data_IF_940203251219
#
_entry.id   IF_940203251219
#
_cell.length_a   1.000
_cell.length_b   1.000
_cell.length_c   1.000
_cell.angle_alpha   90.00
_cell.angle_beta   90.00
_cell.angle_gamma   90.00
#
_symmetry.space_group_name_H-M   'P 1'
#
loop_
_entity.id
_entity.type
_entity.pdbx_description
1 polymer ?
#
# COMPACT_ATOMS: atom_id res chain seq x y z
N UNK A 1 -5.06 -25.14 45.60
CA UNK A 1 -4.48 -25.13 44.28
C UNK A 1 -5.04 -24.47 43.07
N UNK A 2 -4.84 -23.34 42.89
CA UNK A 2 -5.49 -22.65 41.71
C UNK A 2 -5.05 -22.88 40.71
N UNK A 3 -6.20 -23.61 39.53
CA UNK A 3 -5.69 -23.08 38.33
C UNK A 3 -5.27 -22.02 37.84
N UNK A 4 -4.28 -21.88 37.05
CA UNK A 4 -4.11 -20.28 36.58
C UNK A 4 -4.41 -20.92 34.80
N UNK A 5 -5.43 -20.46 34.40
CA UNK A 5 -6.32 -20.82 33.01
C UNK A 5 -4.91 -19.62 32.60
N UNK A 6 -3.81 -19.96 31.96
CA UNK A 6 -3.06 -19.65 31.08
C UNK A 6 -3.90 -19.42 29.55
N UNK A 7 -4.91 -18.61 29.12
CA UNK A 7 -5.25 -18.27 27.96
C UNK A 7 -4.44 -17.26 27.22
N UNK A 8 -3.60 -18.38 26.53
CA UNK A 8 -2.71 -17.69 25.21
C UNK A 8 -4.05 -16.69 24.69
N UNK A 9 -3.88 -15.67 24.39
CA UNK A 9 -4.19 -14.71 23.39
C UNK A 9 -3.33 -15.40 22.30
N UNK A 10 -4.05 -15.96 21.46
CA UNK A 10 -4.31 -16.24 20.08
C UNK A 10 -4.46 -14.81 19.40
N UNK A 11 -2.98 -14.46 18.74
CA UNK A 11 -2.69 -13.46 18.11
C UNK A 11 -3.62 -13.87 16.60
N UNK A 12 -4.24 -13.53 16.08
CA UNK A 12 -4.95 -14.37 15.22
C UNK A 12 -3.55 -13.36 13.73
N UNK A 13 -3.04 -14.39 13.43
CA UNK A 13 -2.19 -13.87 12.27
C UNK A 13 -2.96 -13.28 11.14
N UNK A 14 -2.72 -12.02 10.73
CA UNK A 14 -3.55 -11.15 9.36
C UNK A 14 -3.12 -12.52 8.16
N UNK A 15 -4.54 -12.96 7.72
CA UNK A 15 -4.09 -13.70 6.52
C UNK A 15 -3.89 -12.69 5.26
N UNK A 16 -3.52 -13.21 4.09
CA UNK A 16 -3.12 -12.22 3.22
C UNK A 16 -4.45 -11.49 2.26
N UNK A 17 -5.71 -12.27 2.20
CA UNK A 17 -6.66 -11.55 2.03
C UNK A 17 -7.16 -10.79 2.91
N UNK A 18 -7.67 -10.84 4.46
CA UNK A 18 -7.33 -9.60 5.33
C UNK A 18 -6.83 -8.33 5.28
N UNK A 19 -5.55 -8.55 4.51
CA UNK A 19 -4.47 -8.13 4.42
C UNK A 19 -5.18 -7.02 3.46
N UNK A 20 -5.40 -7.34 2.37
CA UNK A 20 -6.04 -7.33 0.82
C UNK A 20 -7.13 -6.29 1.17
N UNK A 21 -7.93 -6.23 1.85
CA UNK A 21 -9.87 -6.00 2.52
C UNK A 21 -8.96 -5.10 3.23
N UNK A 22 -8.08 -5.11 3.94
CA UNK A 22 -7.59 -3.88 4.79
C UNK A 22 -7.13 -2.62 4.00
N UNK A 23 -7.25 -2.88 2.84
CA UNK A 23 -6.27 -1.83 1.66
C UNK A 23 -7.52 -2.15 1.12
N UNK A 24 -8.79 -2.16 0.33
CA UNK A 24 -9.63 -2.16 -0.68
C UNK A 24 -10.70 -2.14 0.20
N UNK A 25 -11.17 -2.45 0.78
CA UNK A 25 -12.99 -2.06 1.78
C UNK A 25 -12.54 -1.59 3.12
N UNK A 26 -11.77 -1.41 3.95
CA UNK A 26 -11.56 -0.89 5.17
C UNK A 26 -10.81 0.26 5.05
N UNK A 27 -10.17 0.97 4.05
CA UNK A 27 -9.98 1.95 3.23
C UNK A 27 -9.48 2.48 1.94
N UNK A 28 -9.82 3.83 1.90
CA UNK A 28 -9.95 4.55 0.33
C UNK A 28 -8.48 4.42 0.05
N UNK A 29 -7.46 3.52 -0.27
CA UNK A 29 -6.28 4.20 -1.04
C UNK A 29 -6.11 3.47 -2.47
N UNK A 30 -7.41 2.89 -3.43
CA UNK A 30 -7.67 2.65 -4.40
C UNK A 30 -7.53 3.86 -5.07
N UNK A 31 -7.66 4.16 -6.14
CA UNK A 31 -8.07 5.01 -7.75
C UNK A 31 -9.28 4.15 -8.08
N UNK A 32 -10.25 4.32 -9.05
CA UNK A 32 -11.48 3.90 -9.49
C UNK A 32 -11.25 2.94 -10.45
N UNK A 33 -9.80 2.77 -11.08
CA UNK A 33 -9.22 2.05 -12.13
C UNK A 33 -7.76 0.91 -11.64
N UNK A 34 -8.02 1.04 -10.45
CA UNK A 34 -6.73 0.14 -9.89
C UNK A 34 -7.43 -0.90 -9.44
N UNK A 35 -6.72 -2.21 -9.14
CA UNK A 35 -6.86 -3.43 -8.64
C UNK A 35 -5.56 -3.93 -7.46
N UNK A 36 -6.05 -4.43 -5.90
CA UNK A 36 -5.19 -4.76 -5.42
C UNK A 36 -5.30 -6.02 -5.79
N UNK A 37 -3.65 -6.43 -5.94
CA UNK A 37 -3.23 -8.12 -6.42
C UNK A 37 -2.93 -8.76 -4.96
N UNK A 38 -3.07 -9.88 -4.33
CA UNK A 38 -3.13 -10.97 -3.71
C UNK A 38 -1.70 -11.16 -3.35
N UNK A 39 -1.08 -11.26 -2.89
CA UNK A 39 0.43 -11.50 -2.68
C UNK A 39 0.01 -12.61 -1.76
N UNK A 40 1.44 -13.69 -2.62
CA UNK A 40 1.31 -14.67 -2.72
C UNK A 40 2.50 -15.46 -0.96
N UNK A 41 3.64 -14.33 -0.87
CA UNK A 41 4.16 -14.92 -0.08
C UNK A 41 4.77 -13.28 0.84
N UNK A 42 4.86 -13.76 2.04
CA UNK A 42 4.93 -12.79 3.43
C UNK A 42 6.96 -12.47 3.26
N UNK A 43 6.88 -11.21 3.09
CA UNK A 43 8.03 -10.94 3.30
C UNK A 43 8.66 -10.27 4.52
N UNK A 44 9.83 -10.97 5.10
CA UNK A 44 10.77 -10.57 5.95
C UNK A 44 11.19 -9.61 6.39
N UNK A 45 11.03 -8.59 7.43
CA UNK A 45 12.09 -7.21 7.30
C UNK A 45 12.43 -7.16 9.26
N UNK A 46 13.89 -7.25 9.68
CA UNK A 46 13.59 -7.15 11.23
C UNK A 46 13.05 -7.94 11.84
N UNK A 47 13.04 -9.35 11.60
CA UNK A 47 12.09 -10.11 12.13
C UNK A 47 10.32 -10.33 12.41
N UNK A 48 10.10 -9.26 11.74
CA UNK A 48 8.36 -9.18 11.45
C UNK A 48 8.01 -9.67 9.78
N UNK A 49 7.25 -10.23 9.92
CA UNK A 49 6.43 -10.20 8.75
C UNK A 49 5.44 -9.17 7.82
N UNK A 50 5.45 -8.89 6.62
CA UNK A 50 4.58 -8.19 5.89
C UNK A 50 3.76 -8.88 4.79
N UNK A 51 2.69 -8.61 4.85
CA UNK A 51 1.87 -8.93 3.55
C UNK A 51 2.25 -7.36 3.08
N UNK A 52 3.00 -7.69 1.30
CA UNK A 52 3.35 -6.42 0.59
C UNK A 52 2.08 -6.36 -0.74
N UNK A 53 1.10 -5.73 -0.48
CA UNK A 53 0.07 -5.41 -1.37
C UNK A 53 0.39 -4.61 -2.42
N UNK A 54 0.33 -5.15 -4.12
CA UNK A 54 0.51 -4.32 -4.76
C UNK A 54 -0.33 -3.71 -5.60
N UNK A 55 -0.94 -2.51 -5.84
CA UNK A 55 -1.57 -1.94 -6.37
C UNK A 55 -1.30 -1.60 -7.75
N UNK A 56 -2.15 -2.40 -8.53
CA UNK A 56 -1.74 -1.88 -10.08
C UNK A 56 -2.66 -1.65 -11.13
N UNK A 57 -2.12 -0.84 -12.52
CA UNK A 57 -3.06 -0.89 -13.52
C UNK A 57 -2.70 -1.45 -14.44
N UNK A 58 -3.51 -2.29 -15.17
CA UNK A 58 -2.78 -2.94 -16.24
C UNK A 58 -2.18 -3.86 -16.49
N UNK A 59 -1.69 -4.36 -15.09
CA UNK A 59 -0.95 -4.98 -14.77
C UNK A 59 0.39 -4.33 -14.30
N UNK A 60 0.57 -3.79 -14.56
CA UNK A 60 1.96 -2.44 -14.12
C UNK A 60 1.76 -1.54 -12.73
N UNK A 61 2.92 -2.33 -11.70
CA UNK A 61 2.27 -1.54 -10.38
C UNK A 61 2.21 -0.07 -10.22
N UNK A 62 1.88 0.48 -9.30
CA UNK A 62 1.48 1.90 -9.40
C UNK A 62 2.32 2.13 -7.85
N UNK A 63 1.39 1.13 -7.16
CA UNK A 63 2.43 1.37 -5.41
C UNK A 63 2.29 -0.18 -5.41
N UNK A 64 2.90 0.07 -3.73
CA UNK A 64 2.58 -1.14 -2.77
C UNK A 64 1.93 -0.53 -1.34
N UNK A 65 1.60 -1.97 -0.65
CA UNK A 65 1.18 -1.15 0.60
C UNK A 65 1.58 -2.48 1.13
N UNK A 66 2.24 -1.72 2.73
CA UNK A 66 3.23 -3.10 3.67
C UNK A 66 2.09 -3.33 4.62
N UNK A 67 1.60 -4.51 4.93
CA UNK A 67 0.63 -4.50 5.97
C UNK A 67 0.99 -5.46 6.98
N UNK A 68 1.36 -5.23 8.50
CA UNK A 68 1.56 -6.54 9.54
C UNK A 68 0.83 -7.28 9.78
N UNK A 69 1.52 -8.77 9.70
CA UNK A 69 0.82 -10.13 10.10
C UNK A 69 0.39 -10.07 11.47
N UNK A 70 0.92 -9.14 12.40
CA UNK A 70 0.84 -9.59 13.46
C UNK A 70 -0.59 -8.72 13.95
N UNK A 71 0.14 -7.51 13.58
CA UNK A 71 -0.88 -6.04 13.81
C UNK A 71 -2.08 -6.11 12.63
N UNK A 72 -2.94 -5.72 12.21
CA UNK A 72 -3.68 -5.26 10.89
C UNK A 72 -3.48 -3.26 10.45
N UNK A 73 -2.19 -2.98 10.21
CA UNK A 73 -1.95 -1.60 10.10
C UNK A 73 -0.78 -1.62 9.17
N UNK A 74 -0.72 -0.39 8.30
CA UNK A 74 0.48 0.40 7.47
C UNK A 74 1.41 0.47 8.51
N UNK A 75 2.59 0.04 7.43
CA UNK A 75 3.91 0.13 8.14
C UNK A 75 3.91 1.79 7.75
N UNK A 76 4.55 2.39 9.33
CA UNK A 76 4.26 3.87 8.51
C UNK A 76 6.36 4.45 8.18
N UNK A 77 7.05 3.59 8.95
CA UNK A 77 8.35 3.71 8.22
C UNK A 77 8.78 3.95 6.85
N UNK A 78 9.32 4.93 6.44
CA UNK A 78 9.71 5.14 5.04
C UNK A 78 10.37 4.24 4.10
N UNK A 79 11.76 3.97 5.06
CA UNK A 79 12.97 3.20 4.98
C UNK A 79 12.25 1.79 5.23
N UNK A 80 11.36 1.42 6.07
CA UNK A 80 11.00 0.01 5.74
C UNK A 80 9.96 -0.52 4.51
N UNK A 81 9.45 0.40 4.29
CA UNK A 81 8.86 0.60 3.42
C UNK A 81 9.21 0.64 1.91
N UNK A 82 10.58 1.11 1.84
CA UNK A 82 11.30 1.03 1.07
C UNK A 82 12.22 -0.30 0.64
N UNK A 83 12.59 -0.44 1.54
CA UNK A 83 12.84 -2.24 1.65
C UNK A 83 12.03 -3.05 1.11
N UNK A 84 10.33 -3.17 1.74
CA UNK A 84 10.25 -3.98 1.56
C UNK A 84 9.20 -4.11 0.22
N UNK A 85 9.10 -2.44 -0.23
CA UNK A 85 8.30 -2.57 -1.87
C UNK A 85 9.73 -3.12 -2.72
N UNK A 86 11.01 -2.82 -2.35
CA UNK A 86 12.01 -3.13 -3.38
C UNK A 86 12.13 -4.97 -3.33
N UNK A 87 12.03 -5.58 -2.38
CA UNK A 87 12.10 -6.97 -2.52
C UNK A 87 10.64 -7.22 -3.09
N UNK A 88 9.32 -6.62 -2.39
CA UNK A 88 8.40 -7.12 -3.60
C UNK A 88 8.32 -7.34 -4.89
N UNK A 89 8.67 -6.02 -5.05
CA UNK A 89 8.89 -5.94 -6.76
C UNK A 89 10.06 -6.25 -7.63
N UNK A 90 11.02 -6.83 -6.97
CA UNK A 90 11.96 -8.10 -7.00
C UNK A 90 11.61 -9.23 -7.51
N UNK A 91 11.00 -9.39 -6.34
CA UNK A 91 10.32 -11.14 -6.71
C UNK A 91 8.99 -11.10 -7.68
N UNK A 92 8.02 -10.01 -7.86
CA UNK A 92 7.41 -9.82 -8.65
C UNK A 92 7.65 -9.86 -10.43
N UNK A 93 8.51 -9.09 -10.68
CA UNK A 93 9.28 -8.95 -11.70
C UNK A 93 10.33 -10.22 -11.72
N UNK A 94 10.80 -10.43 -11.21
CA UNK A 94 11.74 -11.75 -11.24
C UNK A 94 10.81 -13.07 -12.11
N UNK A 95 9.79 -13.50 -11.01
CA UNK A 95 8.98 -14.23 -11.33
C UNK A 95 7.99 -13.57 -12.52
N UNK A 96 7.87 -13.09 -12.81
CA UNK A 96 7.11 -12.63 -14.20
C UNK A 96 8.24 -13.64 -15.81
N UNK A 97 9.40 -12.53 -15.77
CA UNK A 97 10.33 -12.53 -16.54
C UNK A 97 10.97 -14.35 -16.11
N UNK A 98 10.72 -15.57 -15.26
CA UNK A 98 11.00 -16.86 -15.05
C UNK A 98 9.58 -17.14 -16.30
N UNK A 99 8.45 -16.75 -15.51
CA UNK A 99 7.39 -17.45 -16.33
C UNK A 99 7.29 -17.16 -17.48
N UNK A 100 7.88 -15.84 -18.47
CA UNK A 100 8.09 -15.77 -19.80
C UNK A 100 8.72 -16.52 -20.29
N UNK A 101 10.42 -16.94 -19.48
CA UNK A 101 11.50 -17.95 -19.98
C UNK A 101 10.52 -19.22 -20.20
N UNK A 102 10.06 -19.52 -19.23
CA UNK A 102 9.31 -20.93 -19.24
C UNK A 102 8.69 -21.37 -20.28
N UNK A 103 7.52 -20.07 -21.03
CA UNK A 103 7.03 -19.69 -22.31
C UNK A 103 7.68 -20.16 -23.98
N UNK A 104 9.10 -19.64 -23.66
CA UNK A 104 9.43 -19.48 -25.20
C UNK A 104 10.94 -20.67 -24.92
N UNK A 105 10.92 -21.39 -25.64
CA UNK A 105 12.25 -22.28 -25.57
C UNK A 105 13.23 -21.87 -25.98
N UNK A 106 13.10 -20.39 -26.85
CA UNK A 106 14.76 -19.65 -26.94
C UNK A 106 15.10 -19.32 -25.46
N UNK A 107 14.17 -18.96 -24.88
CA UNK A 107 15.27 -18.26 -23.61
C UNK A 107 15.69 -19.19 -23.18
N UNK A 108 17.19 -19.57 -22.37
CA UNK A 108 17.66 -20.48 -21.54
C UNK A 108 17.77 -20.08 -20.19
N UNK A 109 17.23 -20.34 -19.32
CA UNK A 109 17.39 -19.80 -17.74
C UNK A 109 18.28 -21.01 -17.50
N UNK A 110 19.50 -20.23 -17.82
CA UNK A 110 20.51 -21.23 -17.26
C UNK A 110 21.30 -21.50 -15.72
N UNK A 111 20.51 -20.81 -14.87
CA UNK A 111 20.54 -20.88 -13.61
C UNK A 111 19.78 -22.48 -12.70
N UNK A 112 20.13 -23.26 -13.49
CA UNK A 112 19.24 -24.62 -12.47
C UNK A 112 20.25 -25.58 -12.65
N UNK A 113 19.64 -27.40 -11.58
CA UNK A 113 20.55 -28.11 -11.33
C UNK A 113 20.86 -28.85 -12.42
N UNK A 114 20.73 -28.85 -14.43
CA UNK A 114 20.39 -29.49 -15.20
C UNK A 114 21.65 -28.99 -15.56
N UNK A 115 21.90 -27.94 -15.75
CA UNK A 115 23.31 -27.10 -15.97
C UNK A 115 24.31 -26.87 -15.00
N UNK A 116 23.62 -27.18 -14.04
CA UNK A 116 25.11 -27.40 -13.15
C UNK A 116 25.75 -28.96 -13.29
N UNK A 117 24.80 -29.78 -13.66
CA UNK A 117 25.20 -31.42 -13.79
C UNK A 117 26.23 -31.05 -15.44
N UNK A 118 25.63 -30.23 -16.23
CA UNK A 118 26.42 -30.19 -17.56
C UNK A 118 27.85 -29.44 -17.03
N UNK A 119 28.24 -28.66 -16.27
CA UNK A 119 29.30 -27.99 -16.36
C UNK A 119 30.33 -28.94 -15.63
N UNK A 120 29.37 -29.77 -14.49
CA UNK A 120 30.30 -30.97 -13.28
C UNK A 120 30.90 -31.88 -14.46
N UNK A 121 29.79 -32.43 -16.02
CA UNK A 121 30.60 -33.36 -16.71
C UNK A 121 31.49 -32.71 -17.53
N UNK A 122 31.57 -31.37 -17.93
CA UNK A 122 32.43 -30.99 -18.91
C UNK A 122 33.66 -30.72 -17.85
N UNK A 123 34.14 -30.67 -16.55
CA UNK A 123 35.14 -30.18 -16.00
C UNK A 123 35.94 -31.41 -15.90
N UNK A 124 34.96 -32.69 -15.75
CA UNK A 124 35.53 -34.22 -16.09
C UNK A 124 36.08 -34.50 -17.47
N UNK A 125 35.56 -34.32 -18.63
CA UNK A 125 35.75 -34.04 -19.46
C UNK A 125 36.98 -33.23 -20.53
N UNK A 126 37.49 -31.87 -19.43
CA UNK A 126 37.99 -31.54 -19.59
C UNK A 126 39.74 -31.91 -18.95
N UNK A 127 39.72 -32.76 -18.14
CA UNK A 127 40.16 -33.34 -17.31
C UNK A 127 41.12 -34.34 -18.48
N UNK A 128 40.19 -35.10 -18.67
CA UNK A 128 40.08 -37.05 -19.73
C UNK A 128 40.86 -36.19 -20.60
N UNK A 129 40.56 -34.92 -21.46
CA UNK A 129 41.49 -34.50 -22.52
C UNK A 129 42.57 -34.49 -22.69
N UNK A 130 43.52 -33.55 -21.32
CA UNK A 130 44.55 -33.92 -20.58
C UNK A 130 45.41 -34.88 -21.14
N UNK A 131 44.60 -36.45 -20.97
CA UNK A 131 45.55 -37.83 -21.25
C UNK A 131 45.79 -37.56 -22.73
N UNK A 132 44.14 -37.40 -23.58
CA UNK A 132 44.96 -37.50 -25.11
C UNK A 132 46.02 -37.06 -25.98
N UNK A 133 46.02 -35.58 -25.21
CA UNK A 133 47.39 -34.60 -25.57
C UNK A 133 48.47 -35.04 -25.14
N UNK A 134 48.46 -36.46 -24.14
CA UNK A 134 50.13 -36.93 -24.15
C UNK A 134 50.29 -37.72 -25.42
N UNK A 135 48.98 -38.33 -26.38
CA UNK A 135 49.79 -39.33 -27.64
C UNK A 135 50.06 -38.25 -28.30
N UNK A 136 49.95 -37.05 -28.57
CA UNK A 136 50.72 -36.22 -29.79
C UNK A 136 51.80 -35.79 -29.06
N UNK A 137 52.00 -35.82 -28.08
CA UNK A 137 53.14 -35.53 -27.21
C UNK A 137 54.68 -36.54 -27.75
N UNK A 138 53.99 -37.87 -27.65
CA UNK A 138 55.09 -38.85 -27.90
C UNK A 138 55.13 -38.94 -29.18
N UNK A 139 53.85 -38.92 -30.34
CA UNK A 139 54.26 -39.01 -31.72
C UNK A 139 54.95 -37.87 -32.48
N UNK A 140 54.81 -37.30 -32.08
CA UNK A 140 55.25 -35.85 -33.10
C UNK A 140 56.83 -35.55 -32.56
N UNK A 141 57.15 -36.07 -31.51
CA UNK A 141 58.78 -35.78 -30.97
C UNK A 141 59.73 -34.41 -31.76
N UNK A 142 58.93 -33.52 -31.64
CA UNK A 142 59.20 -32.52 -31.69
C UNK A 142 58.80 -31.36 -30.34
N UNK A 143 59.94 -30.96 -30.13
CA UNK A 143 59.79 -30.07 -28.65
C UNK A 143 59.09 -28.51 -28.83
N UNK A 144 58.82 -28.19 -29.76
CA UNK A 144 57.98 -27.09 -30.26
C UNK A 144 56.25 -27.61 -29.43
N UNK A 145 56.22 -29.05 -30.13
CA UNK A 145 54.95 -29.63 -29.79
C UNK A 145 54.31 -30.02 -28.94
N UNK A 146 55.70 -30.31 -27.90
CA UNK A 146 55.67 -30.49 -26.98
C UNK A 146 55.56 -29.11 -25.62
N UNK A 147 56.20 -28.20 -25.82
CA UNK A 147 55.94 -27.18 -25.16
C UNK A 147 54.12 -26.34 -25.33
N UNK A 148 53.86 -26.63 -26.53
CA UNK A 148 52.38 -26.24 -26.90
C UNK A 148 51.64 -27.25 -26.14
N UNK A 149 52.05 -28.63 -26.15
CA UNK A 149 50.81 -29.38 -25.55
C UNK A 149 51.21 -29.03 -23.93
N UNK A 150 51.73 -28.54 -23.41
CA UNK A 150 52.51 -28.66 -21.96
C UNK A 150 51.30 -27.46 -21.57
N UNK A 151 51.48 -26.22 -22.62
CA UNK A 151 50.45 -24.88 -22.42
C UNK A 151 49.48 -25.62 -22.12
N UNK A 152 48.93 -26.15 -23.40
CA UNK A 152 47.23 -26.74 -23.52
C UNK A 152 46.68 -27.63 -22.08
N UNK A 153 47.53 -28.49 -21.97
CA UNK A 153 47.20 -28.93 -20.58
C UNK A 153 47.17 -28.26 -19.59
N UNK A 154 47.88 -27.23 -19.26
CA UNK A 154 47.37 -26.46 -18.21
C UNK A 154 46.67 -25.26 -18.29
N UNK A 155 46.22 -24.86 -19.48
CA UNK A 155 44.86 -24.57 -20.30
C UNK A 155 43.45 -25.39 -19.94
N UNK A 156 43.29 -26.90 -20.00
CA UNK A 156 42.48 -27.70 -19.72
C UNK A 156 42.05 -27.70 -18.23
N UNK A 157 43.21 -28.20 -17.45
CA UNK A 157 43.24 -28.12 -15.99
C UNK A 157 42.62 -26.47 -15.22
N UNK A 158 42.88 -25.54 -15.68
CA UNK A 158 42.27 -24.09 -15.67
C UNK A 158 40.88 -24.15 -15.37
N UNK A 159 40.26 -24.77 -17.05
CA UNK A 159 39.35 -24.40 -17.65
C UNK A 159 38.32 -25.60 -16.51
N UNK A 160 38.40 -26.95 -16.47
CA UNK A 160 38.05 -27.48 -15.68
C UNK A 160 37.94 -26.91 -14.41
N UNK A 161 38.54 -26.27 -13.74
CA UNK A 161 38.47 -25.77 -12.32
C UNK A 161 37.28 -24.79 -12.45
N UNK A 162 37.62 -23.78 -13.38
CA UNK A 162 36.16 -22.48 -13.73
C UNK A 162 34.69 -23.85 -13.75
N UNK A 163 34.68 -25.11 -14.86
CA UNK A 163 33.90 -25.43 -14.92
C UNK A 163 33.46 -26.55 -13.70
N UNK A 164 33.89 -26.55 -12.95
CA UNK A 164 33.89 -26.87 -11.48
C UNK A 164 32.96 -25.88 -10.78
N UNK A 165 33.82 -25.03 -10.98
CA UNK A 165 33.22 -23.33 -9.99
C UNK A 165 31.85 -22.91 -10.65
N UNK A 166 31.89 -23.11 -12.06
CA UNK A 166 30.52 -22.58 -12.32
C UNK A 166 29.55 -23.37 -11.93
N UNK A 167 29.37 -24.82 -12.06
CA UNK A 167 28.45 -25.70 -11.42
C UNK A 167 28.27 -25.57 -10.18
N UNK A 168 29.14 -25.33 -9.23
CA UNK A 168 28.77 -25.12 -7.75
C UNK A 168 28.11 -23.87 -7.93
N UNK A 169 28.23 -22.52 -8.38
CA UNK A 169 27.55 -21.53 -8.20
C UNK A 169 26.11 -21.12 -9.23
N UNK A 170 26.23 -22.40 -9.85
CA UNK A 170 25.30 -22.30 -10.37
C UNK A 170 23.31 -22.93 -9.10
N UNK A 171 24.33 -23.97 -8.64
CA UNK A 171 23.79 -25.00 -7.69
C UNK A 171 23.31 -23.71 -6.26
N UNK A 172 24.32 -23.05 -5.70
CA UNK A 172 24.28 -22.34 -4.75
C UNK A 172 23.14 -20.88 -5.17
N UNK A 173 23.44 -20.16 -6.10
CA UNK A 173 21.89 -19.71 -6.64
C UNK A 173 20.88 -20.16 -6.87
N UNK A 174 20.92 -21.49 -7.48
CA UNK A 174 19.44 -21.84 -7.59
C UNK A 174 18.81 -22.38 -6.60
N UNK A 175 19.57 -23.09 -4.91
CA UNK A 175 18.99 -22.91 -3.92
C UNK A 175 18.85 -21.71 -3.30
N UNK A 176 19.78 -20.42 -3.25
CA UNK A 176 18.96 -19.45 -2.40
C UNK A 176 18.08 -18.63 -3.19
N UNK A 177 17.65 -18.89 -4.95
CA UNK A 177 16.50 -18.55 -5.33
C UNK A 177 15.39 -19.19 -4.96
N UNK A 178 15.35 -20.74 -5.12
CA UNK A 178 14.52 -20.84 -4.05
C UNK A 178 13.75 -20.63 -2.87
N UNK A 179 15.14 -20.51 -2.49
CA UNK A 179 14.57 -20.12 -0.71
C UNK A 179 14.34 -18.31 -0.45
N UNK A 180 14.79 -17.48 -1.31
CA UNK A 180 14.17 -16.11 -1.65
C UNK A 180 12.80 -16.49 -2.05
N UNK A 181 12.78 -16.87 -3.61
CA UNK A 181 11.22 -16.90 -3.97
C UNK A 181 10.40 -17.53 -3.16
N UNK A 182 10.81 -18.08 -2.09
CA UNK A 182 9.74 -19.37 -0.73
C UNK A 182 9.50 -18.26 0.48
N UNK A 183 10.38 -17.06 0.75
CA UNK A 183 10.85 -16.92 1.83
C UNK A 183 11.17 -15.71 1.60
N UNK A 184 11.04 -14.69 1.16
CA UNK A 184 11.44 -13.61 0.89
C UNK A 184 11.58 -12.75 1.89
N UNK A 185 13.12 -12.29 2.03
CA UNK A 185 13.59 -11.25 3.16
C UNK A 185 14.38 -10.29 2.40
N UNK A 186 14.12 -8.98 3.26
CA UNK A 186 14.69 -7.86 2.73
C UNK A 186 15.89 -7.94 2.97
N UNK A 187 16.76 -8.26 3.55
CA UNK A 187 18.50 -8.12 4.16
C UNK A 187 18.81 -8.77 3.10
N UNK A 188 18.37 -10.36 2.29
CA UNK A 188 18.68 -10.77 1.22
C UNK A 188 18.64 -10.51 -0.37
N UNK A 189 17.95 -9.43 -0.40
CA UNK A 189 17.32 -8.87 -1.60
C UNK A 189 18.25 -8.59 -2.47
N UNK A 190 19.78 -7.85 -2.41
CA UNK A 190 21.30 -7.35 -2.74
C UNK A 190 21.92 -8.43 -3.33
N UNK A 191 21.73 -9.31 -2.09
CA UNK A 191 22.70 -10.79 -2.42
C UNK A 191 21.96 -11.52 -3.01
N UNK A 192 20.60 -11.70 -3.40
CA UNK A 192 20.20 -12.32 -5.04
C UNK A 192 20.94 -12.10 -6.09
N UNK A 193 20.78 -10.74 -6.20
CA UNK A 193 21.52 -10.25 -7.62
C UNK A 193 22.94 -11.14 -7.80
N UNK A 194 23.51 -10.76 -6.59
CA UNK A 194 25.05 -11.28 -6.32
C UNK A 194 25.11 -13.07 -6.28
N UNK A 195 23.96 -13.50 -6.50
CA UNK A 195 24.48 -14.87 -7.03
C UNK A 195 24.56 -15.31 -8.32
N UNK A 196 23.57 -14.73 -8.98
CA UNK A 196 23.49 -14.37 -10.51
C UNK A 196 24.82 -14.07 -11.08
N UNK A 197 25.04 -13.41 -10.82
CA UNK A 197 26.55 -11.83 -10.97
C UNK A 197 27.71 -13.06 -10.99
N UNK A 198 27.83 -13.86 -9.75
CA UNK A 198 28.65 -14.97 -9.40
C UNK A 198 28.99 -16.14 -10.69
N UNK A 199 27.58 -16.41 -11.12
CA UNK A 199 27.43 -17.76 -12.01
C UNK A 199 28.35 -16.60 -13.28
N UNK A 200 27.72 -15.63 -14.01
CA UNK A 200 28.02 -15.20 -14.96
C UNK A 200 29.29 -14.59 -15.02
N UNK A 201 30.06 -14.14 -14.16
CA UNK A 201 31.67 -14.10 -13.57
C UNK A 201 32.47 -15.45 -13.99
N UNK A 202 31.92 -16.19 -13.44
CA UNK A 202 32.67 -17.36 -13.70
C UNK A 202 32.51 -18.11 -14.92
N UNK A 203 31.48 -17.99 -15.65
CA UNK A 203 31.30 -18.62 -17.22
C UNK A 203 32.24 -17.82 -17.90
N UNK A 204 31.86 -16.52 -18.13
CA UNK A 204 32.91 -15.75 -19.02
C UNK A 204 34.27 -16.16 -19.07
N UNK A 205 34.61 -16.44 -17.50
CA UNK A 205 35.89 -16.76 -17.30
C UNK A 205 36.26 -17.86 -18.35
N UNK A 206 35.14 -18.75 -17.86
CA UNK A 206 35.72 -20.11 -18.60
C UNK A 206 35.74 -19.76 -20.10
N UNK A 207 34.84 -18.88 -20.74
CA UNK A 207 34.30 -18.63 -22.24
C UNK A 207 35.98 -18.20 -22.40
N UNK A 208 36.43 -16.82 -21.99
CA UNK A 208 37.72 -16.61 -22.15
C UNK A 208 38.94 -17.79 -22.31
N UNK A 209 39.05 -18.47 -21.42
CA UNK A 209 39.83 -19.36 -21.49
C UNK A 209 39.67 -20.49 -22.34
N UNK A 210 38.10 -21.23 -23.13
CA UNK A 210 37.95 -21.82 -24.21
C UNK A 210 38.35 -20.96 -25.40
N UNK A 211 38.04 -19.67 -25.73
CA UNK A 211 38.61 -18.90 -26.76
C UNK A 211 40.11 -18.90 -27.11
N UNK A 212 41.05 -18.43 -25.42
CA UNK A 212 42.52 -19.07 -25.70
C UNK A 212 42.67 -20.26 -26.19
N UNK A 213 42.21 -21.24 -25.66
CA UNK A 213 42.78 -22.73 -25.61
C UNK A 213 42.06 -23.13 -27.30
N UNK A 214 41.31 -22.59 -28.00
CA UNK A 214 41.07 -22.82 -29.09
C UNK A 214 42.06 -22.22 -30.17
N UNK A 215 42.72 -21.18 -29.94
CA UNK A 215 44.01 -20.20 -30.75
C UNK A 215 44.90 -21.26 -30.39
N UNK A 216 44.95 -21.48 -29.68
CA UNK A 216 46.37 -22.36 -28.80
C UNK A 216 46.31 -23.63 -29.76
N UNK A 217 45.09 -24.29 -29.64
CA UNK A 217 44.93 -25.49 -30.54
C UNK A 217 45.33 -25.05 -32.28
N UNK A 218 44.45 -24.34 -32.24
CA UNK A 218 44.77 -23.98 -34.01
C UNK A 218 46.49 -23.50 -34.39
N UNK A 219 47.36 -23.03 -33.11
CA UNK A 219 48.41 -23.19 -33.25
C UNK A 219 49.54 -24.43 -32.89
N UNK A 220 49.02 -25.56 -32.14
CA UNK A 220 49.61 -26.65 -32.27
C UNK A 220 49.22 -27.74 -33.71
N UNK A 221 47.90 -27.47 -34.19
CA UNK A 221 48.03 -27.95 -35.49
C UNK A 221 48.77 -27.50 -36.65
N UNK A 222 49.03 -26.15 -36.63
CA UNK A 222 50.00 -25.28 -37.37
C UNK A 222 51.48 -25.71 -37.16
N UNK A 223 52.01 -26.19 -36.01
CA UNK A 223 53.11 -26.72 -35.58
C UNK A 223 53.34 -28.31 -35.92
N UNK A 224 52.12 -29.06 -35.52
CA UNK A 224 52.24 -30.66 -36.17
C UNK A 224 52.07 -30.70 -38.14
N UNK A 225 51.31 -28.93 -38.47
CA UNK A 225 51.73 -29.53 -40.05
C UNK A 225 53.40 -29.47 -40.75
N UNK A 226 54.22 -28.68 -39.99
CA UNK A 226 54.98 -28.10 -40.56
C UNK A 226 56.34 -28.78 -39.76
N UNK A 227 56.15 -30.14 -38.77
CA UNK A 227 57.37 -31.17 -38.28
C UNK A 227 57.50 -31.77 -39.27
N UNK A 228 58.57 -32.86 -38.75
CA UNK A 228 59.23 -33.50 -39.77
C UNK A 228 58.38 -34.60 -39.87
N UNK A 229 57.02 -35.19 -39.56
CA UNK A 229 56.38 -36.43 -38.85
C UNK A 229 55.64 -37.00 -40.71
N UNK A 230 55.63 -37.92 -40.97
CA UNK A 230 54.73 -38.58 -41.75
C UNK A 230 53.23 -37.91 -41.96
N UNK A 231 53.05 -37.99 -43.04
CA UNK A 231 51.22 -37.65 -43.54
C UNK A 231 50.45 -37.88 -42.78
N UNK A 232 50.43 -39.55 -42.58
CA UNK A 232 49.73 -39.79 -42.08
C UNK A 232 49.44 -40.04 -40.26
N UNK A 233 50.48 -39.45 -39.91
CA UNK A 233 50.84 -39.19 -38.29
C UNK A 233 50.51 -37.21 -38.53
N UNK A 234 50.52 -36.92 -39.19
CA UNK A 234 50.34 -35.80 -39.15
C UNK A 234 48.69 -35.69 -39.25
N UNK A 235 48.00 -35.95 -39.96
CA UNK A 235 46.60 -36.21 -40.52
C UNK A 235 46.11 -36.85 -38.79
N UNK A 236 46.43 -38.21 -38.46
CA UNK A 236 46.27 -38.10 -36.98
C UNK A 236 46.44 -37.42 -35.70
N UNK A 237 47.68 -36.33 -35.55
CA UNK A 237 46.92 -35.50 -34.56
C UNK A 237 47.00 -34.86 -34.62
N UNK A 238 46.38 -34.04 -35.60
CA UNK A 238 45.76 -33.57 -36.41
C UNK A 238 44.07 -33.39 -35.83
N UNK A 239 43.59 -34.70 -35.83
CA UNK A 239 42.11 -34.71 -35.20
C UNK A 239 41.97 -35.21 -34.20
N UNK A 240 43.65 -35.54 -33.65
CA UNK A 240 43.58 -35.57 -32.08
C UNK A 240 43.10 -34.48 -31.20
N UNK A 241 44.06 -33.07 -32.19
CA UNK A 241 44.13 -32.13 -31.28
C UNK A 241 42.86 -31.64 -31.77
N UNK A 242 41.82 -31.90 -31.96
CA UNK A 242 40.11 -31.47 -31.88
C UNK A 242 39.27 -30.82 -30.76
N UNK A 243 38.90 -30.16 -30.29
CA UNK A 243 38.54 -29.80 -29.28
C UNK A 243 37.17 -30.91 -28.91
N UNK A 244 36.84 -31.95 -27.86
CA UNK A 244 35.43 -32.44 -27.62
C UNK A 244 34.16 -31.65 -28.83
N UNK A 245 33.27 -32.42 -28.18
CA UNK A 245 32.25 -32.20 -29.24
C UNK A 245 31.57 -31.25 -28.35
N UNK A 246 31.40 -31.54 -26.97
CA UNK A 246 30.96 -30.69 -25.90
C UNK A 246 31.43 -29.34 -25.36
N UNK A 247 32.92 -29.02 -25.66
CA UNK A 247 33.09 -27.94 -25.65
C UNK A 247 32.68 -26.44 -26.16
N UNK A 248 32.25 -27.04 -27.32
CA UNK A 248 31.51 -25.69 -27.99
C UNK A 248 29.97 -24.90 -27.14
N UNK A 249 29.83 -26.31 -26.23
CA UNK A 249 28.39 -26.07 -25.34
C UNK A 249 29.22 -24.22 -24.35
N UNK A 250 30.38 -24.27 -24.10
CA UNK A 250 30.95 -23.40 -23.32
C UNK A 250 30.31 -21.77 -23.85
N UNK A 251 30.70 -21.55 -25.07
CA UNK A 251 29.92 -20.80 -26.25
C UNK A 251 28.64 -20.02 -26.25
N UNK A 252 27.77 -21.29 -26.06
CA UNK A 252 26.78 -21.20 -26.46
C UNK A 252 25.51 -20.80 -25.17
N UNK A 253 26.65 -21.36 -23.60
CA UNK A 253 26.10 -21.25 -22.29
C UNK A 253 26.57 -19.53 -22.24
N UNK A 254 27.68 -19.11 -22.47
CA UNK A 254 28.33 -17.65 -22.32
C UNK A 254 27.25 -16.42 -22.94
N UNK A 255 26.78 -17.06 -24.19
CA UNK A 255 25.59 -16.40 -24.65
C UNK A 255 24.13 -16.18 -24.38
N UNK A 256 23.86 -17.31 -23.72
CA UNK A 256 22.64 -17.15 -22.86
C UNK A 256 22.88 -16.86 -21.20
N UNK A 257 24.02 -16.91 -21.01
CA UNK A 257 24.55 -16.38 -19.54
C UNK A 257 24.47 -14.54 -19.90
N UNK A 258 24.69 -14.41 -21.01
CA UNK A 258 24.66 -12.99 -21.27
C UNK A 258 23.52 -12.60 -21.52
N UNK A 259 22.41 -12.83 -22.03
CA UNK A 259 21.25 -12.50 -22.11
C UNK A 259 20.57 -12.51 -20.83
N UNK A 260 20.44 -13.55 -20.24
CA UNK A 260 20.03 -14.09 -18.81
C UNK A 260 20.63 -12.81 -17.52
N UNK A 261 21.72 -12.32 -17.97
CA UNK A 261 22.63 -10.98 -17.01
C UNK A 261 21.77 -9.37 -17.12
N UNK A 262 21.79 -9.69 -18.55
CA UNK A 262 21.15 -8.58 -18.90
C UNK A 262 19.43 -8.46 -18.54
N UNK A 263 18.41 -9.37 -18.29
CA UNK A 263 17.16 -9.79 -17.49
C UNK A 263 17.82 -9.12 -16.00
N UNK A 264 17.97 -9.63 -15.37
CA UNK A 264 18.23 -9.45 -13.88
C UNK A 264 18.80 -8.41 -13.45
N UNK A 265 19.78 -7.52 -14.86
CA UNK A 265 20.52 -6.31 -14.42
C UNK A 265 18.84 -5.65 -14.81
N UNK A 266 18.49 -5.47 -15.75
CA UNK A 266 17.23 -4.77 -16.29
C UNK A 266 16.04 -4.83 -15.05
N UNK A 267 15.75 -6.07 -14.55
CA UNK A 267 14.92 -6.08 -13.02
C UNK A 267 15.26 -4.88 -12.33
N UNK A 268 16.82 -5.32 -11.26
CA UNK A 268 16.93 -4.07 -10.67
C UNK A 268 16.63 -3.16 -10.75
N UNK A 269 17.74 -2.49 -12.25
CA UNK A 269 17.72 -1.42 -12.39
C UNK A 269 15.90 -0.73 -12.28
N UNK A 270 15.21 -1.17 -13.52
CA UNK A 270 13.99 -0.98 -13.37
C UNK A 270 13.10 -0.91 -11.61
N UNK A 271 13.23 -1.68 -11.16
CA UNK A 271 13.35 -1.78 -9.92
C UNK A 271 13.10 -0.41 -9.02
N UNK A 272 14.87 -0.24 -9.02
CA UNK A 272 15.58 0.77 -8.19
C UNK A 272 14.91 2.41 -8.81
N UNK A 273 14.43 2.16 -10.15
CA UNK A 273 14.53 3.46 -10.73
C UNK A 273 12.81 3.77 -10.62
N UNK A 274 12.20 2.93 -10.05
CA UNK A 274 10.41 3.47 -9.32
C UNK A 274 10.18 3.95 -7.73
N UNK A 275 11.05 3.02 -7.32
CA UNK A 275 10.98 3.16 -6.09
C UNK A 275 10.20 4.22 -5.13
N UNK A 276 11.14 5.39 -5.26
CA UNK A 276 10.73 6.80 -4.92
C UNK A 276 9.38 7.49 -5.38
N UNK A 277 8.67 7.24 -6.69
CA UNK A 277 7.42 7.02 -7.18
C UNK A 277 6.59 6.41 -6.07
N UNK A 278 6.68 4.85 -6.30
CA UNK A 278 6.16 4.08 -5.14
C UNK A 278 6.19 4.49 -3.63
N UNK A 279 6.52 5.08 -3.34
CA UNK A 279 6.82 5.76 -1.84
C UNK A 279 5.84 6.86 -1.86
N UNK A 280 6.04 7.87 -2.70
CA UNK A 280 5.07 8.85 -2.92
C UNK A 280 3.86 8.82 -3.53
N UNK A 281 3.34 8.06 -3.67
CA UNK A 281 2.30 7.18 -4.40
C UNK A 281 1.47 6.53 -3.00
N UNK A 282 2.42 6.25 -2.23
CA UNK A 282 1.91 5.65 -1.09
C UNK A 282 1.70 6.63 -0.15
N UNK A 283 2.37 7.46 -0.19
CA UNK A 283 2.53 8.55 0.92
C UNK A 283 0.70 9.86 0.70
N UNK A 284 0.77 9.61 -0.94
CA UNK A 284 -0.51 10.42 -1.20
C UNK A 284 -1.44 9.83 -1.40
N UNK A 285 -1.33 7.94 -1.15
CA UNK A 285 -2.80 7.57 -0.84
C UNK A 285 -2.89 7.57 0.61
N UNK A 286 -2.19 7.39 1.71
CA UNK A 286 -2.34 7.85 3.11
C UNK A 286 -3.55 8.67 3.19
N UNK A 287 -2.66 9.85 2.20
CA UNK A 287 -3.58 11.38 2.94
C UNK A 287 -5.31 11.17 2.20
N UNK A 288 -4.95 10.71 1.15
CA UNK A 288 -6.23 10.69 0.37
C UNK A 288 -7.33 10.02 1.51
N UNK A 289 -6.81 8.47 1.77
CA UNK A 289 -7.56 8.13 2.79
C UNK A 289 -8.10 8.70 4.07
N UNK A 290 -7.14 9.30 4.56
CA UNK A 290 -7.48 10.47 5.72
C UNK A 290 -8.34 11.21 5.53
N UNK A 291 -8.27 12.03 4.29
CA UNK A 291 -9.00 13.23 4.01
C UNK A 291 -10.36 12.31 3.67
N UNK A 292 -10.30 11.17 2.93
CA UNK A 292 -11.79 10.45 2.77
C UNK A 292 -12.60 10.36 3.94
N UNK A 293 -11.79 9.70 5.32
CA UNK A 293 -12.30 9.25 6.43
C UNK A 293 -12.95 10.28 7.17
N UNK A 294 -11.77 11.12 7.58
CA UNK A 294 -12.26 12.88 7.89
C UNK A 294 -13.94 13.21 7.03
N UNK A 295 -13.83 13.50 5.90
CA UNK A 295 -15.40 13.59 5.08
C UNK A 295 -16.06 12.99 4.84
N UNK A 296 -16.19 11.28 5.25
CA UNK A 296 -17.14 10.58 4.30
C UNK A 296 -17.27 9.72 5.80
N UNK A 297 -16.30 9.01 6.17
CA UNK A 297 -15.75 8.21 7.27
C UNK A 297 -16.86 8.02 8.94
N UNK A 298 -17.27 7.36 9.00
CA UNK A 298 -17.85 7.24 10.58
C UNK A 298 -17.04 8.38 10.88
N UNK A 299 -17.48 9.09 12.15
CA UNK A 299 -16.87 10.11 12.98
C UNK A 299 -17.00 10.27 14.41
N UNK A 300 -16.53 9.25 15.63
CA UNK A 300 -17.20 9.35 16.75
C UNK A 300 -17.10 11.44 16.60
N UNK A 301 -16.42 11.97 16.31
CA UNK A 301 -16.81 13.46 16.86
C UNK A 301 -17.97 13.93 15.98
N UNK A 302 -18.57 13.52 15.06
CA UNK A 302 -19.97 13.65 14.72
C UNK A 302 -21.12 13.19 14.79
N UNK A 303 -20.62 12.20 15.83
CA UNK A 303 -21.88 11.18 16.84
C UNK A 303 -21.98 12.27 17.71
N UNK A 304 -20.93 12.83 18.48
CA UNK A 304 -20.93 13.63 19.41
C UNK A 304 -21.63 14.87 18.97
N UNK A 305 -21.81 15.14 18.06
CA UNK A 305 -22.39 16.65 17.76
C UNK A 305 -24.29 16.23 17.81
N UNK A 306 -24.73 15.24 17.33
CA UNK A 306 -25.48 15.26 17.42
C UNK A 306 -26.40 13.95 16.63
N UNK A 307 -25.80 12.61 17.23
CA UNK A 307 -25.81 11.52 16.65
C UNK A 307 -25.62 11.17 15.27
N UNK A 308 -25.08 12.13 14.35
CA UNK A 308 -24.29 11.97 13.64
C UNK A 308 -23.55 11.14 12.79
N UNK A 309 -23.56 10.06 11.81
CA UNK A 309 -22.95 8.99 11.26
C UNK A 309 -21.63 9.38 11.03
N UNK A 310 -21.48 10.39 10.15
CA UNK A 310 -20.38 10.68 9.27
C UNK A 310 -20.26 13.00 9.60
N UNK A 311 -19.62 13.64 9.08
CA UNK A 311 -19.30 14.89 8.91
C UNK A 311 -19.94 15.13 8.34
N UNK A 312 -20.43 14.54 6.88
CA UNK A 312 -20.90 14.70 5.59
C UNK A 312 -22.87 14.89 6.42
N UNK A 313 -22.77 14.45 7.09
CA UNK A 313 -24.12 13.97 7.59
C UNK A 313 -24.84 15.19 8.30
N UNK A 314 -23.61 15.47 9.32
CA UNK A 314 -23.80 16.63 10.41
C UNK A 314 -24.11 18.22 9.57
N UNK A 315 -23.37 17.94 8.09
CA UNK A 315 -23.05 19.29 7.28
C UNK A 315 -24.50 19.44 6.63
N UNK A 316 -25.05 18.47 5.77
CA UNK A 316 -26.31 18.28 5.36
C UNK A 316 -27.35 18.67 6.27
N UNK A 317 -26.95 18.38 7.23
CA UNK A 317 -28.37 18.58 8.05
C UNK A 317 -28.28 20.31 8.50
N UNK A 318 -26.99 20.75 8.76
CA UNK A 318 -27.11 22.08 9.31
C UNK A 318 -27.44 23.10 8.04
N UNK A 319 -26.65 22.72 6.64
CA UNK A 319 -26.71 23.48 5.35
C UNK A 319 -28.06 23.46 5.10
N UNK A 320 -28.90 22.34 5.60
CA UNK A 320 -29.95 21.81 4.30
C UNK A 320 -31.38 23.40 4.97
N UNK A 321 -32.15 23.63 3.66
CA UNK A 321 -32.73 25.11 3.40
C UNK A 321 -33.60 25.23 4.84
N UNK A 322 -34.22 24.38 5.57
CA UNK A 322 -34.74 24.41 6.43
C UNK A 322 -34.39 25.03 7.80
N UNK A 323 -33.14 24.18 7.91
CA UNK A 323 -32.44 24.24 9.37
C UNK A 323 -31.57 25.45 9.10
N UNK A 324 -30.84 25.81 7.57
CA UNK A 324 -29.57 27.00 7.59
C UNK A 324 -30.47 27.94 7.93
N UNK A 325 -31.84 28.09 8.06
CA UNK A 325 -32.08 29.73 7.96
C UNK A 325 -32.59 30.01 9.84
N UNK A 326 -32.79 28.83 10.22
CA UNK A 326 -32.89 28.69 11.84
C UNK A 326 -31.91 29.01 12.89
N UNK A 327 -30.90 28.65 12.48
CA UNK A 327 -29.39 28.85 13.40
C UNK A 327 -28.95 30.36 13.95
N UNK A 328 -28.97 30.47 14.95
CA UNK A 328 -27.87 31.82 15.97
C UNK A 328 -27.17 31.87 15.35
N UNK A 329 -26.19 31.31 14.31
CA UNK A 329 -25.08 31.69 13.90
C UNK A 329 -24.78 31.75 12.90
N UNK A 330 -25.67 32.80 11.99
CA UNK A 330 -25.31 32.97 10.58
C UNK A 330 -23.93 33.01 9.51
N UNK A 331 -23.36 33.36 10.39
CA UNK A 331 -21.81 33.95 9.98
C UNK A 331 -21.10 32.61 9.71
N UNK A 332 -21.21 31.68 11.23
CA UNK A 332 -21.02 30.24 10.89
C UNK A 332 -21.05 29.66 9.69
N UNK A 333 -22.81 29.05 9.67
CA UNK A 333 -23.03 28.58 8.95
C UNK A 333 -22.73 28.95 7.56
N UNK A 334 -22.78 30.18 6.55
CA UNK A 334 -21.72 30.57 5.74
C UNK A 334 -20.35 29.98 5.54
N UNK A 335 -19.69 30.15 7.01
CA UNK A 335 -18.50 29.92 6.63
C UNK A 335 -18.21 28.25 6.38
N UNK A 336 -19.08 27.65 7.14
CA UNK A 336 -19.49 25.81 6.77
C UNK A 336 -19.73 25.63 5.70
N UNK A 337 -20.21 26.36 5.03
CA UNK A 337 -21.22 26.21 3.48
C UNK A 337 -19.25 26.01 2.79
N UNK A 338 -18.56 27.59 3.14
CA UNK A 338 -17.25 27.82 2.51
C UNK A 338 -16.48 26.41 2.38
N UNK A 339 -15.65 26.20 3.74
CA UNK A 339 -14.99 25.19 3.96
C UNK A 339 -15.45 23.90 3.54
N UNK A 340 -16.88 23.39 3.63
CA UNK A 340 -16.85 22.35 3.62
C UNK A 340 -17.19 21.84 1.64
N UNK A 341 -17.61 22.93 1.21
CA UNK A 341 -16.97 22.68 -0.48
C UNK A 341 -16.08 22.78 -0.97
N UNK A 342 -14.81 23.56 0.01
CA UNK A 342 -13.33 23.90 -0.30
C UNK A 342 -12.77 22.42 -0.04
N UNK A 343 -13.22 22.02 1.13
CA UNK A 343 -12.80 20.47 1.50
C UNK A 343 -13.24 19.48 0.08
N UNK A 344 -14.55 19.42 -0.31
CA UNK A 344 -15.18 18.83 -1.76
C UNK A 344 -13.79 18.80 -2.92
N UNK A 345 -13.92 20.04 -2.77
CA UNK A 345 -12.77 20.64 -4.23
C UNK A 345 -11.46 20.50 -4.25
N UNK A 346 -10.88 20.37 -2.94
CA UNK A 346 -9.67 19.88 -2.56
C UNK A 346 -9.56 18.61 -2.96
N UNK A 347 -10.18 17.60 -2.22
CA UNK A 347 -9.96 16.08 -2.35
C UNK A 347 -10.41 15.65 -3.77
N UNK A 348 -11.24 16.59 -4.51
CA UNK A 348 -11.65 15.96 -5.68
C UNK A 348 -10.38 16.30 -6.80
N UNK A 349 -9.62 17.23 -6.61
CA UNK A 349 -8.12 18.15 -7.08
C UNK A 349 -6.99 17.35 -6.51
N UNK A 350 -7.25 16.30 -5.49
CA UNK A 350 -5.71 15.50 -4.93
C UNK A 350 -5.36 16.27 -3.82
N UNK A 351 -5.70 17.78 -3.91
CA UNK A 351 -4.94 18.19 -2.62
C UNK A 351 -5.26 17.66 -1.37
N UNK A 352 -4.95 16.37 -0.98
CA UNK A 352 -5.55 15.93 0.19
C UNK A 352 -5.65 16.13 1.86
N UNK A 353 -3.91 16.87 1.94
CA UNK A 353 -3.61 18.04 3.35
C UNK A 353 -4.78 18.60 3.49
N UNK A 354 -5.12 19.66 2.43
CA UNK A 354 -5.87 20.79 2.26
C UNK A 354 -7.37 20.21 2.70
N UNK A 355 -7.65 19.40 1.98
CA UNK A 355 -9.25 18.83 2.13
C UNK A 355 -9.56 18.34 3.84
N UNK A 356 -8.26 17.87 4.22
CA UNK A 356 -8.12 17.40 5.84
C UNK A 356 -8.48 18.81 6.33
N UNK A 357 -7.80 20.02 6.30
CA UNK A 357 -7.69 21.00 7.11
C UNK A 357 -8.94 21.51 6.77
N UNK A 358 -9.75 21.51 5.89
CA UNK A 358 -10.98 22.16 5.91
C UNK A 358 -12.10 21.49 6.62
N UNK A 359 -12.04 19.96 6.43
CA UNK A 359 -13.19 19.10 7.05
C UNK A 359 -12.35 19.44 8.60
N UNK A 360 -11.45 19.70 8.62
CA UNK A 360 -11.15 20.09 10.46
C UNK A 360 -11.88 20.96 10.83
N UNK A 361 -12.11 22.13 10.39
CA UNK A 361 -12.54 23.42 10.63
C UNK A 361 -13.94 22.87 10.73
N UNK A 362 -14.64 22.17 9.50
CA UNK A 362 -16.34 22.06 9.01
C UNK A 362 -16.42 21.55 10.79
N UNK A 363 -16.00 20.58 11.30
CA UNK A 363 -16.22 20.41 12.40
C UNK A 363 -16.19 21.18 13.44
N UNK A 364 -15.28 21.86 13.42
CA UNK A 364 -15.15 22.86 14.97
C UNK A 364 -16.96 24.23 14.65
N UNK A 365 -16.77 24.38 12.73
CA UNK A 365 -17.96 25.12 13.08
C UNK A 365 -19.14 24.95 13.27
N UNK A 366 -19.71 23.65 12.85
CA UNK A 366 -20.36 22.90 13.42
C UNK A 366 -20.59 22.78 15.04
N UNK A 367 -19.87 22.74 15.83
CA UNK A 367 -19.62 22.67 17.37
C UNK A 367 -20.16 24.67 17.81
N UNK A 368 -19.41 24.84 16.84
CA UNK A 368 -19.92 26.48 17.27
C UNK A 368 -21.25 26.55 16.87
N UNK A 369 -21.88 26.39 15.90
CA UNK A 369 -23.32 26.62 15.45
C UNK A 369 -24.34 26.29 16.14
N UNK A 370 -23.43 24.58 16.82
CA UNK A 370 -24.65 24.19 17.66
C UNK A 370 -24.75 24.57 19.19
N UNK A 371 -23.49 25.31 19.39
CA UNK A 371 -23.69 26.00 20.85
C UNK A 371 -23.95 27.30 20.85
N UNK A 372 -24.25 27.88 19.97
CA UNK A 372 -24.76 29.00 19.72
C UNK A 372 -26.88 29.02 19.64
N UNK A 373 -27.06 27.42 19.36
CA UNK A 373 -28.43 27.02 19.07
C UNK A 373 -28.89 27.69 18.13
N UNK A 374 -30.39 27.90 17.78
CA UNK A 374 -31.12 28.68 17.03
C UNK A 374 -31.47 29.72 17.19
N UNK A 375 -32.11 30.30 16.59
CA UNK A 375 -32.88 31.99 16.76
C UNK A 375 -34.22 31.88 17.82
N UNK A 376 -34.22 32.01 18.64
CA UNK A 376 -35.89 32.33 19.45
C UNK A 376 -36.57 32.96 18.88
N UNK A 377 -37.59 32.39 17.88
CA UNK A 377 -38.41 33.25 17.97
C UNK A 377 -39.43 33.07 18.80
N UNK A 378 -39.44 34.46 19.72
CA UNK A 378 -40.52 34.74 20.63
C UNK A 378 -41.96 34.13 20.26
N UNK A 379 -42.40 33.16 20.63
CA UNK A 379 -44.04 33.00 20.61
C UNK A 379 -44.28 34.23 20.75
N UNK A 380 -45.63 34.55 19.73
CA UNK A 380 -46.26 35.48 20.47
C UNK A 380 -47.34 34.85 21.17
N UNK A 381 -47.10 36.15 22.45
CA UNK A 381 -48.24 35.69 23.24
C UNK A 381 -49.60 34.63 23.44
N UNK A 382 -49.67 33.53 23.86
CA UNK A 382 -50.46 32.49 23.70
C UNK A 382 -52.30 33.25 23.59
N UNK A 383 -52.11 34.04 24.69
CA UNK A 383 -53.21 35.56 24.63
C UNK A 383 -52.98 36.97 23.99
N UNK A 384 -53.60 37.20 23.16
CA UNK A 384 -53.23 39.16 23.43
C UNK A 384 -53.35 39.64 24.39
N UNK A 385 -52.94 40.84 24.80
CA UNK A 385 -52.62 41.25 26.35
C UNK A 385 -54.39 41.85 26.59
N UNK A 386 -55.28 41.93 25.06
CA UNK A 386 -56.74 42.82 25.39
C UNK A 386 -57.11 41.16 25.84
N UNK A 387 -57.10 39.60 25.09
CA UNK A 387 -58.09 38.87 25.67
C UNK A 387 -57.57 38.31 27.15
N UNK A 388 -56.51 38.56 27.59
CA UNK A 388 -55.87 38.45 28.74
C UNK A 388 -56.71 39.35 29.99
N UNK A 389 -56.80 41.10 29.32
CA UNK A 389 -57.72 41.83 30.00
C UNK A 389 -59.40 41.78 29.89
N UNK A 390 -59.42 41.39 29.02
CA UNK A 390 -61.26 40.75 28.66
C UNK A 390 -61.18 39.16 29.47
N UNK A 391 -60.40 38.48 29.91
CA UNK A 391 -60.62 37.34 30.72
C UNK A 391 -60.75 38.07 32.01
N UNK A 392 -59.78 38.82 32.64
CA UNK A 392 -59.58 39.61 33.92
C UNK A 392 -61.20 40.23 34.31
N UNK A 393 -61.48 41.28 33.70
CA UNK A 393 -62.76 42.02 33.27
C UNK A 393 -64.04 40.75 33.45
N UNK A 394 -64.27 39.42 32.74
CA UNK A 394 -64.78 38.95 32.95
C UNK A 394 -64.98 38.23 34.35
N UNK A 395 -63.92 38.19 34.97
CA UNK A 395 -63.91 37.04 36.16
C UNK A 395 -64.30 37.99 37.37
N UNK A 396 -63.43 39.40 37.03
CA UNK A 396 -63.59 40.48 37.81
C UNK A 396 -66.23 40.66 38.32
N UNK A 397 -66.38 40.93 37.31
CA UNK A 397 -67.73 40.90 36.64
C UNK A 397 -68.34 39.80 37.90
N UNK A 398 -67.70 38.30 37.19
CA UNK A 398 -68.32 37.24 37.96
C UNK A 398 -67.98 37.00 39.52
N UNK A 399 -67.01 37.77 39.76
CA UNK A 399 -67.00 37.92 41.58
C UNK A 399 -67.52 38.77 42.07
N UNK A 400 -67.70 40.11 41.51
CA UNK A 400 -69.24 40.70 41.27
C UNK A 400 -70.47 40.53 41.71
N UNK A 401 -70.60 39.51 40.67
CA UNK A 401 -71.77 38.98 40.76
C UNK A 401 -72.30 38.38 42.15
N UNK A 402 -70.87 37.19 42.28
CA UNK A 402 -71.11 36.31 43.00
C UNK A 402 -71.23 36.72 44.52
N UNK A 403 -70.54 38.12 44.75
CA UNK A 403 -70.36 38.52 45.99
C UNK A 403 -71.58 39.53 46.41
N UNK A 404 -72.34 39.83 45.42
CA UNK A 404 -74.04 40.21 45.14
C UNK A 404 -75.13 38.78 45.33
N UNK A 405 -74.74 38.03 45.12
CA UNK A 405 -75.55 36.93 45.26
C UNK A 405 -75.46 36.31 46.33
N UNK A 406 -74.18 36.53 46.56
CA UNK A 406 -73.75 36.32 48.34
C UNK A 406 -74.32 37.08 49.59
N UNK A 407 -74.22 38.07 49.39
CA UNK A 407 -74.62 39.20 49.96
C UNK A 407 -76.42 39.85 49.85
N UNK A 408 -76.87 39.19 48.74
CA UNK A 408 -78.27 39.85 48.78
C UNK A 408 -79.59 39.84 50.27
N UNK A 409 -79.04 39.03 51.17
CA UNK A 409 -79.36 39.05 52.19
C UNK A 409 -79.42 40.31 53.14
N UNK A 410 -78.19 40.82 53.16
CA UNK A 410 -77.20 41.91 53.47
C UNK A 410 -77.73 43.31 52.48
N UNK A 411 -78.02 43.25 51.30
CA UNK A 411 -78.15 44.65 50.49
C UNK A 411 -80.27 45.21 50.68
N UNK A 412 -81.16 43.85 51.35
CA UNK A 412 -82.05 44.64 51.26
C UNK A 412 -82.53 45.12 52.10
N UNK A 413 -82.13 45.54 53.24
CA UNK A 413 -82.00 46.19 54.12
C UNK A 413 -81.81 47.49 53.57
N UNK A 414 -81.06 48.26 52.77
CA UNK A 414 -81.27 49.52 52.51
C UNK A 414 -82.52 50.33 51.62
N UNK A 415 -83.54 49.47 51.51
CA UNK A 415 -84.32 49.58 50.77
C UNK A 415 -85.48 49.54 51.51
N UNK A 416 -86.02 50.04 52.70
CA UNK A 416 -87.40 50.20 53.08
C UNK A 416 -87.97 51.48 54.14
N UNK A 417 -88.67 51.98 53.79
CA UNK A 417 -88.98 53.52 54.12
C UNK A 417 -90.14 53.19 54.84
N UNK A 418 -89.69 53.82 56.45
CA UNK A 418 -90.13 53.65 57.23
C UNK A 418 -91.08 54.93 57.19
N UNK A 419 -92.50 54.84 57.59
CA UNK A 419 -93.56 55.98 57.51
C UNK A 419 -93.68 56.61 59.10
N UNK A 420 -94.43 57.61 58.74
CA UNK A 420 -95.08 58.49 59.89
C UNK A 420 -95.11 59.42 60.81
N UNK A 421 -95.41 60.55 60.53
CA UNK A 421 -96.34 61.57 61.53
C UNK A 421 -95.88 61.88 63.16
N UNK A 422 -95.91 63.02 63.08
CA UNK A 422 -96.55 64.23 63.11
C UNK A 422 -96.00 65.57 63.84
N UNK A 423 -95.76 66.48 63.56
CA UNK A 423 -96.56 67.84 63.74
C UNK A 423 -96.05 69.17 64.54
N UNK A 424 -95.87 70.41 63.67
CA UNK A 424 -95.91 71.55 64.55
C UNK A 424 -95.93 72.91 63.67
N UNK A 425 -96.66 73.78 63.68
CA UNK A 425 -97.23 74.77 63.27
C UNK A 425 -96.02 75.76 63.22
N UNK A 426 -96.28 76.90 61.83
CA UNK A 426 -96.03 78.12 62.51
C UNK A 426 -96.11 78.76 61.09
N UNK A 427 -97.61 79.78 61.50
CA UNK A 427 -97.65 80.85 60.43
C UNK A 427 -96.90 82.56 60.77
N UNK A 428 -96.96 82.97 59.71
CA UNK A 428 -97.22 83.98 59.60
C UNK A 428 -96.37 84.74 58.35
N UNK A 429 -96.74 85.65 56.90
CA UNK A 429 -96.29 86.29 56.62
C UNK A 429 -96.75 87.21 55.44
N UNK A 430 -97.51 88.02 55.57
CA UNK A 430 -98.50 88.32 54.23
C UNK A 430 -97.22 89.26 53.64
N UNK A 431 -97.89 89.54 52.37
CA UNK A 431 -98.30 90.66 51.23
C UNK A 431 -97.34 91.74 50.88
N UNK A 432 -97.67 91.58 49.18
CA UNK A 432 -97.18 93.06 48.40
C UNK A 432 -95.94 92.86 47.77
N UNK A 433 -96.21 92.88 46.47
CA UNK A 433 -96.92 93.65 45.30
C UNK A 433 -97.98 93.04 44.47
#
# INVERSE_FOLDING_TARGET
MAAISLFSLVYGVVSSGEAVKFVTEENRFLHDNEEAKQPNYRILHAKEHYWVIPVVVDEEPTTYFAVGTVEKKLVADKFVNRQLFKTADVLREFLLEKERASKNPQVKWIVTGSYARIFESLARMLSDEAFELNTIASTANDPKVSDEISSLKASLAVMSDLAENVSAQIDEAASFESDFTTQPDTAKTDEFKKKFDAVFGYLFQLEDKALEYRSRVSELKRQISVSDAEADAKSYMIKLAEPPQNFNEIGNMAIAGTGLKDVVDKIFVRVNSRLDNFLNEFGVRQEMSKAYLLLYGASPEAAKLGNYKDLRSAVNYVLTPENKAVWADQAGVLKLEENWRNAENAYKKGDYVKAQIYAGEAVKLIKGIQKKGVLVVQQPPLLSDQLLQQAIMALAGLLVLVFLLKNREKIGGFFRPEQNQSGERLELGWKNE
#
